data_IF_576138886253
#
_entry.id   IF_576138886253
#
_cell.length_a   1.000
_cell.length_b   1.000
_cell.length_c   1.000
_cell.angle_alpha   90.00
_cell.angle_beta   90.00
_cell.angle_gamma   90.00
#
_symmetry.space_group_name_H-M   'P 1'
#
loop_
_entity.id
_entity.type
_entity.pdbx_description
1 polymer ?
#
# COMPACT_ATOMS: atom_id res chain seq x y z
N UNK A 1 44.47 69.67 24.22
CA UNK A 1 43.20 69.78 23.95
C UNK A 1 42.60 69.45 23.09
N UNK A 2 42.03 68.59 22.55
CA UNK A 2 41.87 67.23 23.06
C UNK A 2 40.00 67.30 23.06
N UNK A 3 39.29 66.81 21.72
CA UNK A 3 38.24 65.63 22.12
C UNK A 3 37.96 65.87 20.37
N UNK A 4 37.53 64.35 19.89
CA UNK A 4 37.34 62.86 20.80
C UNK A 4 36.06 62.43 19.68
N UNK A 5 36.49 61.66 19.11
CA UNK A 5 35.49 60.65 18.24
C UNK A 5 34.81 59.88 18.72
N UNK A 6 33.57 60.17 18.55
CA UNK A 6 32.57 58.72 18.85
C UNK A 6 31.85 58.40 17.76
N UNK A 7 31.64 57.74 17.23
CA UNK A 7 31.24 55.91 17.18
C UNK A 7 30.04 56.10 16.19
N UNK A 8 30.41 55.77 14.65
CA UNK A 8 29.48 55.03 13.59
C UNK A 8 29.91 53.91 14.21
N UNK A 9 28.58 53.69 14.76
CA UNK A 9 28.21 52.25 15.02
C UNK A 9 26.63 52.26 15.76
N UNK A 10 25.75 52.39 14.81
CA UNK A 10 24.16 52.10 15.04
C UNK A 10 24.26 51.04 13.46
N UNK A 11 24.49 49.56 13.44
CA UNK A 11 24.47 48.64 12.74
C UNK A 11 23.29 48.30 12.17
N UNK A 12 22.85 48.08 11.34
CA UNK A 12 22.43 46.70 10.81
C UNK A 12 21.83 45.52 12.04
N UNK A 13 20.45 45.97 12.23
CA UNK A 13 20.06 45.21 13.74
C UNK A 13 18.40 45.20 13.44
N UNK A 14 17.50 44.60 11.50
CA UNK A 14 16.53 44.73 11.58
C UNK A 14 16.35 43.90 10.26
N UNK A 15 16.98 42.90 10.17
CA UNK A 15 16.61 41.93 9.17
C UNK A 15 17.26 40.34 9.97
N UNK A 16 16.98 40.00 10.73
CA UNK A 16 17.11 38.46 11.04
C UNK A 16 16.05 37.93 12.11
N UNK A 17 15.21 37.99 11.92
CA UNK A 17 13.42 37.50 12.32
C UNK A 17 12.51 37.22 11.86
N UNK A 18 13.30 36.64 11.05
CA UNK A 18 11.43 35.85 9.67
C UNK A 18 12.42 34.36 9.34
N UNK A 19 13.36 33.98 10.04
CA UNK A 19 13.90 32.56 9.55
C UNK A 19 13.15 31.54 10.78
N UNK A 20 12.82 32.01 11.32
CA UNK A 20 12.83 30.60 13.04
C UNK A 20 11.46 30.45 13.07
N UNK A 21 9.83 30.79 12.05
CA UNK A 21 8.74 30.80 11.99
C UNK A 21 7.92 29.62 11.63
N UNK A 22 9.05 29.28 10.79
CA UNK A 22 8.36 27.93 9.19
C UNK A 22 8.32 26.48 9.99
N UNK A 23 9.61 26.94 11.10
CA UNK A 23 10.01 25.07 11.38
C UNK A 23 9.17 24.60 12.78
N UNK A 24 8.47 25.22 13.40
CA UNK A 24 7.67 24.86 14.25
C UNK A 24 6.48 24.79 14.07
N UNK A 25 5.84 25.17 12.94
CA UNK A 25 4.61 24.65 12.26
C UNK A 25 4.69 23.20 11.60
N UNK A 26 5.59 22.91 11.35
CA UNK A 26 5.72 21.93 10.17
C UNK A 26 6.06 20.77 11.30
N UNK A 27 6.61 20.92 12.21
CA UNK A 27 6.93 19.75 13.36
C UNK A 27 6.07 19.72 14.14
N UNK A 28 5.08 20.54 14.42
CA UNK A 28 3.83 20.00 15.12
C UNK A 28 2.46 19.79 14.36
N UNK A 29 2.71 19.80 12.92
CA UNK A 29 1.89 19.40 12.09
C UNK A 29 2.42 17.79 11.95
N UNK A 30 3.85 17.68 11.96
CA UNK A 30 3.76 16.67 12.21
C UNK A 30 3.54 15.38 13.21
N UNK A 31 4.35 15.75 14.24
CA UNK A 31 3.73 15.68 15.86
C UNK A 31 2.05 14.99 15.65
N UNK A 32 1.13 15.68 15.06
CA UNK A 32 -0.12 15.44 15.21
C UNK A 32 -0.45 14.35 14.28
N UNK A 33 0.15 14.18 13.27
CA UNK A 33 -0.32 13.16 12.18
C UNK A 33 0.40 11.74 13.01
N UNK A 34 1.50 11.99 13.62
CA UNK A 34 2.22 10.80 14.16
C UNK A 34 0.80 10.05 15.02
N UNK A 35 0.70 11.18 16.20
CA UNK A 35 -0.46 10.92 17.52
C UNK A 35 -1.61 10.23 16.43
N UNK A 36 -1.92 10.58 15.72
CA UNK A 36 -3.68 10.08 15.00
C UNK A 36 -3.20 8.39 14.37
N UNK A 37 -2.27 8.42 13.83
CA UNK A 37 -1.34 7.10 13.11
C UNK A 37 -1.64 6.08 14.22
N UNK A 38 -0.82 6.76 15.33
CA UNK A 38 -0.85 5.46 16.37
C UNK A 38 -1.77 5.44 17.40
N UNK A 39 -3.30 6.40 17.51
CA UNK A 39 -3.95 6.08 18.08
C UNK A 39 -5.17 5.18 17.06
N UNK A 40 -4.87 5.31 15.41
CA UNK A 40 -5.55 4.73 14.72
C UNK A 40 -5.49 3.21 15.00
N UNK A 41 -4.18 2.92 15.23
CA UNK A 41 -3.59 1.33 15.83
C UNK A 41 -3.61 1.04 17.27
N UNK A 42 -4.25 1.90 17.73
CA UNK A 42 -3.94 1.85 19.14
C UNK A 42 -5.45 0.96 19.52
N UNK A 43 -5.06 -0.15 20.25
CA UNK A 43 -6.16 -1.31 20.42
C UNK A 43 -6.68 -1.98 19.39
N UNK A 44 -5.93 -1.91 18.24
CA UNK A 44 -6.32 -3.09 17.44
C UNK A 44 -6.44 -4.26 17.66
N UNK A 45 -7.56 -5.53 17.23
CA UNK A 45 -7.44 -6.80 17.92
C UNK A 45 -6.72 -7.83 16.67
N UNK A 46 -6.05 -7.24 16.03
CA UNK A 46 -4.78 -7.79 15.14
C UNK A 46 -3.47 -8.10 16.61
N UNK A 47 -2.96 -9.31 15.94
CA UNK A 47 -1.43 -9.76 16.51
C UNK A 47 -0.41 -8.35 16.47
N UNK A 48 -0.56 -7.62 15.37
CA UNK A 48 0.30 -6.61 14.97
C UNK A 48 -0.99 -4.97 14.94
N UNK A 49 0.33 -4.02 15.10
CA UNK A 49 -0.58 -2.43 15.56
C UNK A 49 -0.79 -2.23 14.10
N UNK A 50 -2.33 -2.90 13.80
CA UNK A 50 -2.84 -2.41 12.28
C UNK A 50 -3.94 -2.31 12.48
N UNK A 51 -5.09 -1.35 11.58
CA UNK A 51 -6.05 -1.03 11.43
C UNK A 51 -6.72 -1.30 9.91
N UNK A 52 -7.41 -1.97 9.53
CA UNK A 52 -7.97 -1.87 8.44
C UNK A 52 -9.65 -1.24 8.29
N UNK A 53 -9.76 -0.62 7.21
CA UNK A 53 -11.13 0.30 7.15
C UNK A 53 -11.37 0.50 5.53
N UNK A 54 -12.97 0.71 5.13
CA UNK A 54 -13.47 0.58 4.08
C UNK A 54 -14.33 1.44 4.30
N UNK A 55 -14.41 2.02 2.96
CA UNK A 55 -15.99 3.14 2.16
C UNK A 55 -15.81 3.16 0.62
N UNK A 56 -17.29 2.81 1.10
CA UNK A 56 -18.34 2.53 -0.45
C UNK A 56 -18.82 3.66 -0.75
N UNK A 57 -18.97 4.11 -2.35
CA UNK A 57 -19.67 5.19 -2.73
C UNK A 57 -20.54 4.62 -3.34
N UNK A 58 -21.55 5.36 -4.42
CA UNK A 58 -22.30 4.70 -5.80
C UNK A 58 -21.96 4.34 -6.98
N UNK A 59 -20.11 4.67 -6.97
CA UNK A 59 -19.82 4.07 -7.83
C UNK A 59 -18.29 3.68 -8.24
N UNK A 60 -18.05 3.98 -6.35
CA UNK A 60 -16.22 3.67 -5.96
C UNK A 60 -16.00 3.01 -4.93
N UNK A 61 -15.20 2.35 -4.52
CA UNK A 61 -15.14 1.45 -3.39
C UNK A 61 -13.51 2.04 -2.94
N UNK A 62 -13.03 2.12 -1.93
CA UNK A 62 -12.09 2.44 -0.96
C UNK A 62 -11.44 1.16 0.29
N UNK A 63 -10.54 0.90 0.43
CA UNK A 63 -10.12 0.37 1.31
C UNK A 63 -8.37 1.06 1.65
N UNK A 64 -8.42 1.15 3.42
CA UNK A 64 -6.90 1.84 3.85
C UNK A 64 -6.82 0.91 5.10
N UNK A 65 -5.42 0.64 5.03
CA UNK A 65 -4.39 0.04 6.31
C UNK A 65 -3.71 1.32 6.67
N UNK A 66 -4.09 1.11 8.12
CA UNK A 66 -2.83 2.06 8.60
C UNK A 66 -2.13 1.36 9.63
N UNK A 67 -0.88 0.95 9.32
CA UNK A 67 0.01 0.09 10.05
C UNK A 67 1.29 0.93 11.30
N UNK A 68 1.63 0.25 11.95
CA UNK A 68 3.53 0.22 12.31
C UNK A 68 4.19 -0.75 11.96
N UNK A 69 5.24 -0.40 11.09
CA UNK A 69 6.20 -1.36 10.21
C UNK A 69 7.08 -1.37 11.50
N UNK A 70 7.77 -2.05 11.74
CA UNK A 70 9.54 -2.23 12.41
C UNK A 70 10.53 -2.44 11.15
N UNK A 71 10.48 -1.10 10.80
CA UNK A 71 11.66 -0.69 9.79
C UNK A 71 11.87 1.41 10.01
N UNK A 72 13.25 1.28 10.12
CA UNK A 72 13.64 2.44 10.01
C UNK A 72 12.78 3.68 8.67
N UNK A 73 12.07 4.63 8.90
CA UNK A 73 12.14 5.46 7.81
C UNK A 73 13.07 5.47 6.78
N UNK A 74 14.30 5.81 6.81
CA UNK A 74 15.21 5.82 6.47
C UNK A 74 15.16 4.72 4.65
N UNK A 75 14.98 3.08 5.57
CA UNK A 75 15.02 2.11 5.15
C UNK A 75 14.02 2.11 3.93
N UNK A 76 12.96 2.63 4.58
CA UNK A 76 11.65 2.08 3.84
C UNK A 76 11.59 3.45 2.83
N UNK A 77 12.10 4.63 2.52
CA UNK A 77 12.12 5.80 1.81
C UNK A 77 12.72 5.74 0.86
N UNK A 78 14.29 5.05 0.85
CA UNK A 78 14.97 4.41 -0.18
C UNK A 78 14.18 3.54 -0.96
N UNK A 79 13.57 2.61 -0.13
CA UNK A 79 13.24 1.09 -1.13
C UNK A 79 12.02 1.58 -1.63
N UNK A 80 11.15 1.93 -1.35
CA UNK A 80 9.31 2.84 -1.80
C UNK A 80 9.47 3.79 -2.94
N UNK A 81 10.62 4.29 -3.43
CA UNK A 81 11.31 4.83 -4.16
C UNK A 81 11.41 4.34 -5.48
N UNK A 82 11.94 3.24 -5.31
CA UNK A 82 12.18 1.76 -6.99
C UNK A 82 10.75 1.51 -6.86
N UNK A 83 10.29 1.77 -8.35
CA UNK A 83 9.38 1.16 -9.47
C UNK A 83 9.80 -0.16 -9.41
N UNK A 84 10.76 -0.78 -9.29
CA UNK A 84 11.21 -2.23 -9.40
C UNK A 84 10.98 -2.50 -7.94
N UNK A 85 11.21 -2.29 -7.04
CA UNK A 85 10.57 -2.31 -5.91
C UNK A 85 9.25 -2.65 -5.72
N UNK A 86 8.44 -2.05 -6.06
CA UNK A 86 6.76 -2.13 -6.45
C UNK A 86 6.53 -3.43 -7.43
N UNK A 87 7.20 -3.71 -8.11
CA UNK A 87 6.57 -4.89 -8.65
C UNK A 87 7.32 -5.94 -8.10
N UNK A 88 8.29 -6.07 -7.42
CA UNK A 88 8.68 -7.03 -6.55
C UNK A 88 7.43 -7.31 -5.27
N UNK A 89 7.17 -6.45 -4.76
CA UNK A 89 5.89 -6.43 -3.70
C UNK A 89 4.66 -6.94 -4.44
N UNK A 90 4.34 -6.27 -5.55
CA UNK A 90 2.80 -6.86 -6.27
C UNK A 90 2.88 -7.67 -6.54
N UNK A 91 4.32 -8.48 -7.13
CA UNK A 91 4.27 -9.55 -7.51
C UNK A 91 4.48 -10.81 -6.47
N UNK A 92 4.11 -10.46 -4.82
CA UNK A 92 3.67 -11.75 -4.30
C UNK A 92 2.48 -11.75 -4.22
N UNK A 93 1.33 -10.95 -4.40
CA UNK A 93 -0.16 -11.64 -4.47
C UNK A 93 -0.49 -12.50 -5.78
N UNK A 94 -1.36 -13.60 -5.21
CA UNK A 94 -1.68 -14.24 -5.59
C UNK A 94 -2.17 -14.34 -7.21
N UNK A 95 -2.55 -13.36 -7.59
CA UNK A 95 -3.52 -12.48 -8.56
C UNK A 95 -2.59 -12.23 -9.70
N UNK A 96 -1.24 -11.62 -9.30
CA UNK A 96 -0.09 -10.90 -9.90
C UNK A 96 1.12 -12.29 -10.75
N UNK A 97 0.91 -12.56 -11.85
CA UNK A 97 1.64 -13.41 -12.60
C UNK A 97 2.83 -12.79 -13.62
N UNK A 98 2.75 -11.47 -13.66
CA UNK A 98 4.47 -10.88 -14.13
C UNK A 98 4.25 -9.29 -13.98
N UNK A 99 5.04 -8.68 -13.38
CA UNK A 99 5.55 -7.27 -13.13
C UNK A 99 6.41 -6.40 -13.92
N UNK A 100 6.72 -5.37 -14.52
CA UNK A 100 7.80 -4.87 -15.06
C UNK A 100 7.83 -3.74 -14.95
N UNK A 101 9.03 -3.22 -14.29
CA UNK A 101 8.93 -1.93 -14.11
C UNK A 101 9.71 -1.22 -15.52
N UNK A 102 9.05 -0.14 -16.39
CA UNK A 102 9.51 0.22 -17.31
C UNK A 102 9.93 2.38 -17.24
N UNK A 103 11.19 1.97 -17.15
CA UNK A 103 11.71 3.72 -16.40
C UNK A 103 11.99 4.54 -17.59
N UNK A 104 11.15 5.17 -18.24
CA UNK A 104 11.39 6.14 -19.64
C UNK A 104 11.52 7.32 -18.99
N UNK A 105 13.11 7.91 -18.73
CA UNK A 105 12.61 9.75 -19.05
C UNK A 105 12.28 10.27 -17.28
N UNK A 106 12.09 9.34 -16.37
CA UNK A 106 11.64 9.62 -14.96
C UNK A 106 10.18 9.55 -14.49
N UNK A 107 9.74 9.14 -15.68
CA UNK A 107 8.35 8.40 -15.64
C UNK A 107 8.09 7.09 -15.38
N UNK A 108 8.02 6.54 -14.30
CA UNK A 108 8.14 4.88 -14.35
C UNK A 108 6.62 4.64 -14.76
N UNK A 109 6.59 3.36 -15.47
CA UNK A 109 5.45 2.38 -15.76
C UNK A 109 5.64 0.97 -15.12
N UNK A 110 4.26 0.71 -13.90
CA UNK A 110 4.42 -0.77 -13.80
C UNK A 110 3.54 -1.26 -14.59
N UNK A 111 4.08 -2.49 -15.73
CA UNK A 111 3.36 -2.90 -16.48
C UNK A 111 3.08 -4.40 -15.84
N UNK A 112 1.80 -4.93 -15.26
CA UNK A 112 1.37 -5.82 -14.19
C UNK A 112 0.44 -6.54 -15.37
N UNK A 113 0.94 -7.88 -14.98
CA UNK A 113 -0.48 -8.88 -15.61
C UNK A 113 -0.89 -9.61 -14.54
N UNK A 114 -1.69 -9.04 -14.34
CA UNK A 114 -3.11 -9.84 -13.41
C UNK A 114 -4.11 -10.63 -14.28
N UNK A 115 -3.87 -12.06 -13.72
CA UNK A 115 -4.39 -13.24 -13.85
C UNK A 115 -5.65 -14.17 -13.00
N UNK A 116 -6.15 -14.87 -13.04
CA UNK A 116 -7.67 -15.31 -12.49
C UNK A 116 -6.56 -16.30 -10.95
N UNK A 117 -7.20 -16.40 -10.08
CA UNK A 117 -6.85 -17.37 -9.17
C UNK A 117 -6.34 -19.17 -9.61
N UNK A 118 -7.00 -19.38 -10.57
CA UNK A 118 -6.07 -20.58 -10.92
C UNK A 118 -5.44 -20.34 -12.38
N UNK A 119 -4.70 -21.80 -12.61
CA UNK A 119 -3.59 -20.73 -13.60
C UNK A 119 -4.28 -20.09 -15.26
N UNK A 120 -3.86 -19.37 -15.69
CA UNK A 120 -3.60 -19.05 -17.07
C UNK A 120 -2.61 -18.94 -17.69
N UNK A 121 -2.33 -19.03 -18.91
CA UNK A 121 -1.01 -17.82 -19.48
C UNK A 121 -0.84 -16.84 -19.44
N UNK A 122 0.30 -16.22 -19.82
CA UNK A 122 0.07 -14.53 -19.81
C UNK A 122 -0.40 -13.95 -21.06
N UNK A 123 -1.10 -14.62 -22.32
CA UNK A 123 -1.85 -13.92 -22.88
C UNK A 123 -3.63 -13.72 -23.01
N UNK A 124 -3.60 -15.19 -21.24
CA UNK A 124 -4.93 -14.87 -21.07
C UNK A 124 -5.10 -14.04 -19.67
N UNK A 125 -3.91 -13.50 -19.26
CA UNK A 125 -3.82 -12.63 -17.78
C UNK A 125 -3.83 -10.98 -18.73
N UNK A 126 -5.06 -10.22 -17.87
CA UNK A 126 -5.15 -8.92 -18.23
C UNK A 126 -3.68 -8.08 -17.87
N UNK A 127 -3.55 -7.38 -18.60
CA UNK A 127 -2.51 -6.53 -18.52
C UNK A 127 -3.23 -4.69 -17.88
N UNK A 128 -2.44 -4.47 -17.01
CA UNK A 128 -2.36 -3.31 -16.33
C UNK A 128 -1.42 -2.53 -16.05
N UNK A 129 -1.82 -1.16 -16.66
CA UNK A 129 -0.51 -0.17 -16.63
C UNK A 129 -0.52 1.10 -15.65
N UNK A 130 0.42 0.71 -14.58
CA UNK A 130 0.51 1.91 -13.50
C UNK A 130 0.71 2.49 -13.68
N UNK A 131 1.12 4.00 -13.59
CA UNK A 131 1.77 4.78 -13.92
C UNK A 131 2.59 5.21 -11.82
N UNK A 132 3.52 4.98 -12.17
CA UNK A 132 4.06 5.26 -11.06
C UNK A 132 4.74 6.53 -9.98
N UNK A 133 4.45 6.69 -9.48
CA UNK A 133 5.16 8.37 -8.80
C UNK A 133 5.29 8.81 -7.38
N UNK A 134 6.41 9.65 -7.17
CA UNK A 134 6.67 9.77 -5.83
C UNK A 134 6.28 11.35 -5.69
N UNK A 135 4.60 11.37 -5.11
CA UNK A 135 3.85 12.60 -4.96
C UNK A 135 4.64 13.12 -4.31
N UNK A 136 4.74 13.42 -3.03
CA UNK A 136 5.92 13.72 -2.26
C UNK A 136 6.60 12.90 -1.46
N UNK A 137 8.16 13.48 -1.28
CA UNK A 137 9.48 13.08 -0.59
C UNK A 137 10.12 14.33 0.09
N UNK A 138 10.21 14.00 1.18
CA UNK A 138 10.41 15.18 2.68
C UNK A 138 11.19 14.24 3.53
N UNK A 139 11.93 15.32 4.58
CA UNK A 139 12.52 14.37 5.38
C UNK A 139 11.31 14.50 6.64
N UNK A 140 11.34 13.12 6.98
CA UNK A 140 10.25 12.73 7.82
C UNK A 140 8.81 12.25 6.80
N UNK A 141 8.76 12.40 6.12
CA UNK A 141 7.19 12.23 5.14
C UNK A 141 7.84 11.57 3.91
N UNK A 142 6.78 10.63 3.39
CA UNK A 142 6.98 9.82 1.85
C UNK A 142 5.28 9.71 1.72
N UNK A 143 5.32 10.03 0.26
CA UNK A 143 4.15 9.64 -0.15
C UNK A 143 4.38 8.95 -1.86
N UNK A 144 3.53 7.70 -1.80
CA UNK A 144 3.95 7.02 -3.19
C UNK A 144 2.90 7.03 -3.80
N UNK A 145 2.47 7.05 -5.31
CA UNK A 145 1.30 6.89 -5.61
C UNK A 145 1.09 6.02 -7.21
N UNK A 146 0.76 4.94 -7.31
CA UNK A 146 0.30 3.90 -8.22
C UNK A 146 -1.28 4.32 -9.12
N UNK A 147 -1.53 4.54 -10.13
CA UNK A 147 -2.51 5.24 -10.65
C UNK A 147 -2.44 4.37 -11.93
N UNK A 148 -3.65 3.46 -12.56
CA UNK A 148 -4.39 3.30 -13.59
C UNK A 148 -5.70 3.81 -13.97
N UNK A 149 -5.79 3.75 -15.37
CA UNK A 149 -7.21 4.48 -16.03
C UNK A 149 -7.91 3.28 -15.81
N UNK A 150 -7.38 2.18 -16.52
CA UNK A 150 -8.44 0.71 -16.44
C UNK A 150 -7.85 -0.24 -16.15
N UNK A 151 -9.01 -1.07 -15.37
CA UNK A 151 -8.60 -2.63 -14.61
C UNK A 151 -9.01 -3.56 -15.33
N UNK A 152 -9.13 -4.42 -14.38
CA UNK A 152 -9.71 -5.66 -15.53
C UNK A 152 -11.38 -5.62 -14.79
N UNK A 153 -11.74 -5.95 -15.74
CA UNK A 153 -13.71 -6.26 -15.77
C UNK A 153 -14.28 -4.92 -15.41
N UNK A 154 -14.09 -3.92 -16.46
CA UNK A 154 -14.10 -2.81 -16.64
C UNK A 154 -14.32 -1.94 -15.74
N UNK A 155 -13.75 -2.14 -14.02
CA UNK A 155 -12.98 -1.16 -13.08
C UNK A 155 -12.28 -0.06 -13.95
N UNK A 156 -11.90 1.29 -13.21
CA UNK A 156 -11.24 2.05 -13.70
C UNK A 156 -10.77 3.04 -12.62
N UNK A 157 -9.75 3.88 -12.71
CA UNK A 157 -9.02 4.68 -11.74
C UNK A 157 -8.82 4.11 -10.42
N UNK A 158 -8.17 2.78 -11.29
CA UNK A 158 -7.46 2.27 -9.99
C UNK A 158 -5.99 3.09 -9.70
N UNK A 159 -6.29 3.17 -7.84
CA UNK A 159 -5.39 4.08 -6.82
C UNK A 159 -4.55 3.21 -5.93
N UNK A 160 -3.53 2.90 -5.71
CA UNK A 160 -2.90 2.50 -4.77
C UNK A 160 -1.91 3.29 -4.23
N UNK A 161 -2.29 3.99 -2.89
CA UNK A 161 -1.20 5.15 -2.31
C UNK A 161 -0.63 4.41 -1.42
N UNK A 162 0.40 4.96 -1.05
CA UNK A 162 1.34 4.63 0.67
C UNK A 162 1.89 6.34 0.81
N UNK A 163 1.47 6.75 1.99
CA UNK A 163 2.00 7.65 2.59
C UNK A 163 2.77 7.03 3.94
N UNK A 164 4.08 7.28 4.24
CA UNK A 164 4.99 6.89 5.48
C UNK A 164 5.43 8.03 6.33
N UNK A 165 5.12 8.19 7.62
CA UNK A 165 6.44 8.82 8.62
C UNK A 165 7.09 7.93 9.51
N UNK A 166 8.14 8.54 10.10
CA UNK A 166 8.91 8.18 11.01
C UNK A 166 8.12 7.70 12.11
N UNK A 167 8.73 6.77 13.25
CA UNK A 167 8.21 6.32 14.29
C UNK A 167 9.13 5.99 15.71
N UNK A 168 9.64 7.31 15.66
CA UNK A 168 11.39 6.74 16.24
C UNK A 168 12.08 5.97 15.29
N UNK A 169 13.07 5.79 15.71
CA UNK A 169 14.64 5.32 14.87
C UNK A 169 14.40 3.97 14.30
N UNK A 170 13.50 2.70 14.72
CA UNK A 170 14.16 1.80 14.50
C UNK A 170 12.25 1.68 13.60
N UNK A 171 11.28 2.09 13.63
CA UNK A 171 9.86 1.81 12.62
C UNK A 171 8.94 3.60 12.03
N UNK A 172 8.41 2.95 11.33
CA UNK A 172 7.72 3.93 10.43
C UNK A 172 6.34 3.36 10.51
N UNK A 173 5.14 4.78 10.58
CA UNK A 173 3.89 4.44 10.48
C UNK A 173 3.49 4.60 9.19
N UNK A 174 2.55 4.07 8.57
CA UNK A 174 2.06 3.60 7.05
C UNK A 174 0.50 4.30 7.19
N UNK A 175 0.13 4.70 6.00
CA UNK A 175 -1.13 4.41 5.56
C UNK A 175 -1.17 4.22 3.80
N UNK A 176 -1.99 3.23 3.84
CA UNK A 176 -1.90 2.27 2.60
C UNK A 176 -3.27 2.66 2.04
N UNK A 177 -3.53 3.25 1.30
CA UNK A 177 -5.32 3.11 0.47
C UNK A 177 -4.83 2.89 -0.88
N UNK A 178 -5.95 1.51 -0.96
CA UNK A 178 -6.77 1.24 -2.24
C UNK A 178 -7.88 1.69 -2.37
N UNK A 179 -7.94 2.00 -3.97
CA UNK A 179 -9.36 2.33 -4.30
C UNK A 179 -9.53 2.64 -5.89
N UNK A 180 -10.88 2.10 -6.19
CA UNK A 180 -11.13 1.63 -7.50
C UNK A 180 -12.82 2.38 -8.10
N UNK A 181 -12.87 2.94 -9.27
CA UNK A 181 -14.54 2.94 -10.00
C UNK A 181 -14.93 2.21 -10.38
N UNK A 182 -15.99 2.17 -10.57
CA UNK A 182 -16.74 1.23 -11.50
C UNK A 182 -18.30 1.51 -12.23
N UNK A 183 -18.56 1.06 -13.44
CA UNK A 183 -19.48 1.46 -13.79
C UNK A 183 -20.72 0.63 -13.16
N UNK A 184 -22.60 1.55 -13.75
CA UNK A 184 -23.62 1.00 -13.56
C UNK A 184 -23.35 -0.93 -13.98
N UNK A 185 -23.20 -1.66 -15.22
CA UNK A 185 -23.04 -2.89 -15.38
C UNK A 185 -22.38 -3.33 -14.67
N UNK A 186 -20.81 -3.22 -13.89
CA UNK A 186 -19.85 -3.79 -13.19
C UNK A 186 -20.41 -3.83 -11.37
N UNK A 187 -21.54 -2.74 -11.13
CA UNK A 187 -22.00 -2.32 -10.22
C UNK A 187 -22.95 -3.49 -9.59
N UNK A 188 -23.96 -4.22 -10.81
CA UNK A 188 -24.96 -4.98 -10.53
C UNK A 188 -24.43 -6.32 -10.37
N UNK A 189 -23.40 -6.44 -11.57
CA UNK A 189 -22.62 -7.52 -11.47
C UNK A 189 -21.72 -7.73 -9.94
N UNK A 190 -20.94 -7.15 -9.82
CA UNK A 190 -20.47 -7.09 -8.36
C UNK A 190 -21.55 -8.01 -7.36
N UNK A 191 -22.17 -7.29 -6.79
CA UNK A 191 -23.53 -7.17 -6.55
C UNK A 191 -24.07 -8.24 -6.42
N UNK A 192 -24.98 -8.89 -7.55
CA UNK A 192 -24.84 -10.36 -7.89
C UNK A 192 -23.84 -10.96 -7.24
N UNK A 193 -22.48 -11.27 -7.73
CA UNK A 193 -21.57 -11.83 -7.37
C UNK A 193 -21.07 -11.91 -6.07
N UNK A 194 -21.87 -11.06 -5.25
CA UNK A 194 -21.71 -11.18 -3.45
C UNK A 194 -22.77 -11.94 -2.78
N UNK A 195 -24.48 -11.13 -3.49
CA UNK A 195 -25.13 -12.16 -2.88
C UNK A 195 -24.97 -13.46 -3.32
N UNK A 196 -24.57 -14.00 -3.92
CA UNK A 196 -24.52 -15.57 -4.62
C UNK A 196 -23.47 -16.21 -4.49
N UNK A 197 -22.37 -16.13 -5.01
CA UNK A 197 -20.92 -16.68 -5.17
C UNK A 197 -20.06 -16.21 -4.03
N UNK A 198 -20.34 -15.28 -3.85
CA UNK A 198 -19.13 -14.02 -3.21
C UNK A 198 -19.80 -13.89 -2.00
N UNK A 199 -20.68 -14.56 -1.37
CA UNK A 199 -21.13 -14.18 -0.20
C UNK A 199 -20.41 -14.38 0.96
N UNK A 200 -19.31 -15.35 0.95
CA UNK A 200 -19.19 -16.28 2.07
C UNK A 200 -17.67 -15.14 1.98
N UNK A 201 -17.49 -14.84 1.42
CA UNK A 201 -15.99 -13.52 0.91
C UNK A 201 -16.25 -12.19 2.01
N UNK A 202 -15.74 -12.48 3.30
CA UNK A 202 -16.12 -11.25 3.88
C UNK A 202 -14.74 -10.46 4.21
N UNK A 203 -14.36 -9.44 4.66
CA UNK A 203 -13.34 -8.37 4.66
C UNK A 203 -13.00 -8.55 6.74
N UNK A 204 -12.71 -7.85 7.18
CA UNK A 204 -11.87 -7.70 8.73
C UNK A 204 -12.79 -6.56 9.32
N UNK A 205 -13.71 -5.83 9.01
CA UNK A 205 -14.35 -4.82 9.82
C UNK A 205 -15.37 -5.60 10.39
N UNK A 206 -15.36 -5.80 11.71
CA UNK A 206 -16.82 -6.46 12.23
C UNK A 206 -17.88 -5.58 12.30
N UNK A 207 -18.97 -5.77 11.93
CA UNK A 207 -20.25 -4.87 11.92
C UNK A 207 -21.58 -5.30 12.90
N UNK A 208 -20.88 -6.25 13.44
CA UNK A 208 -21.61 -7.03 14.53
C UNK A 208 -21.66 -8.15 15.37
N UNK A 209 -22.30 -9.12 16.19
CA UNK A 209 -22.27 -10.09 16.56
C UNK A 209 -23.61 -10.84 15.82
N UNK A 210 -23.05 -12.26 15.46
CA UNK A 210 -24.62 -13.22 15.58
C UNK A 210 -25.05 -13.76 16.57
N UNK A 211 -26.21 -14.44 16.82
CA UNK A 211 -26.84 -14.76 17.90
C UNK A 211 -26.36 -15.97 18.67
N UNK A 212 -24.69 -16.61 18.12
CA UNK A 212 -23.45 -17.06 18.85
C UNK A 212 -22.58 -16.21 19.50
N UNK A 213 -22.80 -15.36 19.59
CA UNK A 213 -21.68 -14.27 19.73
C UNK A 213 -20.52 -14.22 19.58
N UNK A 214 -20.76 -14.54 17.83
CA UNK A 214 -18.95 -14.89 16.93
C UNK A 214 -19.14 -13.66 15.36
N UNK A 215 -18.45 -13.05 15.88
CA UNK A 215 -18.30 -11.34 14.57
C UNK A 215 -18.65 -11.90 13.32
N UNK A 216 -19.57 -10.63 13.02
CA UNK A 216 -20.41 -10.67 11.59
C UNK A 216 -19.43 -9.60 11.21
N UNK A 217 -18.57 -10.16 10.28
CA UNK A 217 -17.75 -9.56 8.98
C UNK A 217 -18.47 -9.18 7.60
N UNK A 218 -18.05 -7.50 7.83
CA UNK A 218 -18.35 -6.73 6.31
C UNK A 218 -17.96 -7.69 5.09
N UNK A 219 -19.46 -7.52 4.39
CA UNK A 219 -19.29 -9.01 3.16
C UNK A 219 -19.25 -7.64 1.71
N UNK A 220 -19.53 -8.56 0.86
CA UNK A 220 -19.69 -7.21 -0.36
C UNK A 220 -18.34 -6.90 -1.12
N UNK A 221 -18.76 -5.55 -1.57
CA UNK A 221 -17.73 -4.82 -2.23
C UNK A 221 -16.53 -4.29 -1.13
N UNK A 222 -17.21 -3.84 0.24
CA UNK A 222 -16.00 -3.26 1.39
C UNK A 222 -15.65 -4.43 1.47
N UNK A 223 -16.10 -5.88 1.53
CA UNK A 223 -15.48 -6.67 2.14
C UNK A 223 -14.28 -7.44 1.21
N UNK A 224 -14.28 -7.25 0.03
CA UNK A 224 -13.71 -7.40 -1.15
C UNK A 224 -12.35 -6.23 -1.15
N UNK A 225 -12.25 -5.24 -0.85
CA UNK A 225 -11.75 -4.33 -0.65
C UNK A 225 -10.80 -4.22 0.06
N UNK A 226 -11.06 -4.63 1.54
CA UNK A 226 -10.52 -5.04 2.53
C UNK A 226 -9.47 -6.00 2.35
N UNK A 227 -10.20 -7.25 1.86
CA UNK A 227 -9.43 -8.41 2.17
C UNK A 227 -7.97 -7.91 0.41
N UNK A 228 -7.99 -7.05 -0.31
CA UNK A 228 -6.91 -6.57 -1.23
C UNK A 228 -6.11 -5.09 -0.49
N UNK A 229 -6.54 -4.85 0.32
CA UNK A 229 -5.36 -3.75 0.98
C UNK A 229 -4.84 -4.51 1.52
N UNK A 230 -5.56 -5.37 2.51
CA UNK A 230 -4.61 -5.97 3.54
C UNK A 230 -3.87 -6.78 2.82
N UNK A 231 -4.14 -7.71 1.42
CA UNK A 231 -2.99 -8.38 0.75
C UNK A 231 -1.74 -7.63 0.09
N UNK A 232 -2.35 -6.57 0.01
CA UNK A 232 -1.28 -5.28 -0.57
C UNK A 232 -0.21 -4.91 0.62
N UNK A 233 -0.87 -4.48 1.59
CA UNK A 233 0.17 -4.44 3.06
C UNK A 233 0.70 -5.65 3.61
N UNK A 234 0.13 -6.82 3.37
CA UNK A 234 1.16 -8.01 3.58
C UNK A 234 2.59 -8.19 2.75
N UNK A 235 2.12 -8.14 1.62
CA UNK A 235 3.58 -7.58 0.57
C UNK A 235 3.99 -7.22 0.92
N UNK A 236 3.69 -5.96 1.08
CA UNK A 236 4.79 -4.93 1.48
C UNK A 236 5.48 -5.09 2.72
N UNK A 237 4.99 -5.41 3.68
CA UNK A 237 5.96 -5.55 5.02
C UNK A 237 6.82 -6.84 4.74
N UNK A 238 6.36 -7.95 3.92
CA UNK A 238 6.88 -9.40 3.76
C UNK A 238 8.26 -9.21 2.63
N UNK A 239 8.27 -7.89 1.71
CA UNK A 239 9.36 -7.73 1.17
C UNK A 239 9.99 -6.87 1.74
N UNK A 240 9.95 -5.49 2.63
CA UNK A 240 10.51 -4.76 3.96
C UNK A 240 11.25 -5.80 4.92
N UNK A 241 10.67 -6.67 5.06
CA UNK A 241 10.90 -7.49 5.96
C UNK A 241 12.57 -8.04 5.37
N UNK A 242 12.50 -8.66 3.96
CA UNK A 242 13.26 -9.59 3.79
C UNK A 242 14.16 -9.38 2.00
N UNK A 243 14.25 -8.25 1.86
CA UNK A 243 14.76 -7.40 1.47
C UNK A 243 15.61 -8.28 0.01
N UNK A 244 16.36 -8.85 1.14
CA UNK A 244 17.84 -9.70 0.36
C UNK A 244 17.57 -10.84 0.51
N UNK A 245 16.62 -11.85 0.78
CA UNK A 245 16.06 -12.92 0.98
C UNK A 245 15.93 -13.49 -0.49
N UNK A 246 15.83 -14.67 -0.83
CA UNK A 246 15.40 -15.30 -2.13
C UNK A 246 13.78 -15.70 -2.28
N UNK A 247 13.27 -15.66 -3.81
CA UNK A 247 12.17 -15.07 -3.86
C UNK A 247 11.27 -16.30 -3.07
N UNK A 248 11.39 -17.05 -3.29
CA UNK A 248 11.02 -18.28 -2.72
C UNK A 248 10.71 -18.47 -1.28
N UNK A 249 11.80 -17.67 -0.25
CA UNK A 249 11.78 -17.12 1.08
C UNK A 249 10.31 -16.06 1.08
N UNK A 250 10.25 -15.23 -0.10
CA UNK A 250 9.73 -14.13 0.21
C UNK A 250 8.29 -14.67 0.03
N UNK A 251 7.67 -15.77 -1.14
CA UNK A 251 6.69 -16.47 -1.80
C UNK A 251 5.98 -16.70 -0.32
N UNK A 252 6.73 -17.81 -0.14
CA UNK A 252 6.19 -18.45 1.77
C UNK A 252 6.06 -17.73 2.61
N UNK A 253 6.84 -16.52 3.13
CA UNK A 253 6.68 -16.08 3.98
C UNK A 253 4.99 -14.69 3.68
N UNK A 254 5.12 -14.79 2.76
CA UNK A 254 4.18 -13.82 2.20
C UNK A 254 2.63 -14.66 2.34
N UNK A 255 2.38 -16.30 1.82
CA UNK A 255 1.48 -17.31 2.29
C UNK A 255 1.00 -17.35 3.38
N UNK A 256 2.71 -17.61 4.47
CA UNK A 256 1.93 -17.40 5.60
C UNK A 256 1.74 -16.36 6.38
N UNK A 257 1.91 -15.40 5.84
CA UNK A 257 1.41 -13.87 6.66
C UNK A 257 -0.18 -13.79 6.02
N UNK A 258 -0.60 -14.55 5.30
CA UNK A 258 -1.99 -14.44 4.37
C UNK A 258 -2.75 -15.68 5.37
N UNK A 259 -2.16 -16.62 5.81
CA UNK A 259 -2.88 -17.45 6.69
C UNK A 259 -2.71 -17.23 8.11
N UNK A 260 -2.26 -15.97 8.52
CA UNK A 260 -2.75 -15.64 9.66
C UNK A 260 -4.43 -15.11 9.79
N UNK A 261 -4.91 -14.92 9.08
CA UNK A 261 -6.39 -14.52 8.39
C UNK A 261 -6.74 -15.40 7.11
N UNK A 262 -7.28 -17.34 7.91
CA UNK A 262 -8.10 -17.83 6.88
C UNK A 262 -9.33 -17.72 6.37
N UNK A 263 -10.16 -16.99 7.19
CA UNK A 263 -11.64 -16.99 6.65
C UNK A 263 -11.32 -15.57 5.60
N UNK A 264 -10.63 -14.56 6.08
CA UNK A 264 -10.16 -13.40 5.18
C UNK A 264 -10.00 -13.71 3.53
N UNK A 265 -8.72 -14.28 3.98
CA UNK A 265 -7.52 -13.98 2.73
C UNK A 265 -7.18 -15.45 1.95
N UNK A 266 -7.50 -16.99 2.89
CA UNK A 266 -7.31 -18.17 1.86
C UNK A 266 -8.14 -17.72 0.64
N UNK A 267 -7.12 -18.35 0.21
CA UNK A 267 -7.82 -18.56 -1.66
C UNK A 267 -7.56 -20.02 -2.14
N UNK A 268 -5.94 -20.65 -1.88
CA UNK A 268 -5.14 -21.38 -1.93
C UNK A 268 -4.61 -22.17 -1.21
N UNK A 269 -3.71 -23.62 -1.52
CA UNK A 269 -3.38 -24.02 -0.99
C UNK A 269 -1.59 -23.57 -0.86
N UNK A 270 -0.58 -23.80 -0.47
CA UNK A 270 0.70 -23.67 0.08
C UNK A 270 1.40 -23.93 -1.67
N UNK A 271 1.44 -25.35 -1.49
CA UNK A 271 1.58 -26.04 -2.69
C UNK A 271 1.17 -25.36 -4.32
N UNK A 272 -0.07 -25.38 -4.24
CA UNK A 272 -0.36 -24.22 -5.14
C UNK A 272 -0.32 -23.40 -5.42
N UNK A 273 -0.13 -22.51 -4.47
CA UNK A 273 0.23 -21.39 -4.74
C UNK A 273 1.76 -20.97 -4.98
N UNK A 274 3.19 -21.65 -4.48
CA UNK A 274 4.24 -21.99 -4.33
C UNK A 274 4.09 -21.96 -6.22
N UNK A 275 3.76 -23.04 -6.57
CA UNK A 275 3.80 -23.83 -7.57
C UNK A 275 3.51 -22.57 -8.96
N UNK A 276 2.24 -21.77 -8.61
CA UNK A 276 1.89 -20.73 -9.68
C UNK A 276 2.98 -19.41 -9.74
N UNK A 277 3.43 -19.00 -8.37
CA UNK A 277 4.50 -18.45 -8.65
C UNK A 277 5.79 -18.62 -9.18
N UNK A 278 6.52 -19.89 -9.13
CA UNK A 278 7.48 -20.11 -9.65
C UNK A 278 7.31 -20.66 -11.15
N UNK A 279 6.15 -20.85 -11.74
CA UNK A 279 5.91 -21.00 -13.18
C UNK A 279 5.75 -19.47 -13.62
N UNK A 280 5.10 -18.33 -13.25
CA UNK A 280 4.93 -17.03 -13.14
C UNK A 280 6.20 -16.49 -13.54
N UNK A 281 7.11 -16.85 -12.19
CA UNK A 281 8.47 -16.30 -12.36
C UNK A 281 9.11 -17.11 -13.61
N UNK A 282 9.21 -18.04 -13.87
CA UNK A 282 10.50 -18.64 -15.03
C UNK A 282 9.75 -17.85 -16.69
N UNK A 283 8.45 -17.37 -16.44
CA UNK A 283 7.91 -16.92 -17.74
C UNK A 283 8.22 -15.37 -17.91
N UNK A 284 8.33 -14.80 -16.75
CA UNK A 284 8.75 -13.44 -16.85
C UNK A 284 10.41 -13.34 -16.96
N UNK A 285 11.13 -13.90 -16.46
CA UNK A 285 11.96 -14.40 -17.10
C UNK A 285 12.87 -14.49 -18.35
N UNK A 286 11.61 -15.30 -18.78
CA UNK A 286 11.82 -16.09 -20.37
C UNK A 286 11.54 -14.09 -21.38
N UNK A 287 10.57 -13.47 -20.90
CA UNK A 287 10.23 -12.08 -21.18
C UNK A 287 11.15 -11.15 -21.42
N UNK A 288 12.05 -10.99 -20.18
CA UNK A 288 12.95 -10.36 -19.89
C UNK A 288 14.45 -10.32 -21.08
N UNK A 289 15.05 -11.82 -21.26
CA UNK A 289 16.05 -12.10 -22.23
C UNK A 289 15.78 -11.85 -23.11
N UNK A 290 14.29 -11.87 -24.08
CA UNK A 290 13.70 -11.40 -25.86
C UNK A 290 13.73 -9.64 -25.53
#
# INVERSE_FOLDING_TARGET
MSTGRLASFVRLAMLIFLVGVASSAAGAQEASLQERWRAAIAGTSFAEPVRVASEQRSYSVSGSVHARLPQPFPALDEELTSAGAWCEILFLHLNVKACRADDEGGNATLRVHVGRKHYQSLQEAERLDLQFHVGARQPGYLAVVLEGDRGPYDTRAFRLRLRAIPDGEEASLIELRYSLVYGTPARVALWAYFTFAGRDRVGFTVEGHDARGEPRYVGGMRGMIERNVMRFYLALRVHLAGREQRLETRLRRWFAATERYPRQLRELDEASYLEQKRRAHRRHQALRGE
#
